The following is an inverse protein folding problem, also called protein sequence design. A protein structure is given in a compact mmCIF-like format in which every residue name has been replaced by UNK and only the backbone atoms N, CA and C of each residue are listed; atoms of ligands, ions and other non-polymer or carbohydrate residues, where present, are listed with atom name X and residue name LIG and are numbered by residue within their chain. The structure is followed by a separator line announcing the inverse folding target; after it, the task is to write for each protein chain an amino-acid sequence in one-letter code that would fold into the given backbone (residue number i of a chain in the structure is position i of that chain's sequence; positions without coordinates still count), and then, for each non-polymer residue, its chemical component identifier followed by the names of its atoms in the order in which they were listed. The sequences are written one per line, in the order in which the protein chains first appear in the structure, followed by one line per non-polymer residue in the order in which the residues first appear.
data_IF_967974278287
#
_entry.id   IF_967974278287
#
_cell.length_a   1.000
_cell.length_b   1.000
_cell.length_c   1.000
_cell.angle_alpha   90.00
_cell.angle_beta   90.00
_cell.angle_gamma   90.00
#
_symmetry.space_group_name_H-M   'P 1'
#
loop_
_entity.id
_entity.type
_entity.pdbx_description
1 polymer ?
#
# COMPACT_ATOMS: atom_id res chain seq x y z
N UNK A 1 60.21 57.37 3.38
CA UNK A 1 58.99 57.17 3.86
C UNK A 1 58.34 56.01 2.84
N UNK A 2 58.50 54.95 3.58
CA UNK A 2 58.41 53.74 2.82
C UNK A 2 57.12 53.12 3.11
N UNK A 3 55.62 53.10 2.48
CA UNK A 3 54.56 52.41 3.02
C UNK A 3 54.56 50.88 2.68
N UNK A 4 54.38 50.06 3.87
CA UNK A 4 54.59 48.69 3.57
C UNK A 4 53.32 48.29 4.00
N UNK A 5 52.55 47.71 2.92
CA UNK A 5 51.02 47.33 2.64
C UNK A 5 51.55 45.76 3.53
N UNK A 6 50.61 45.86 4.27
CA UNK A 6 50.44 44.12 4.60
C UNK A 6 49.25 43.62 4.26
N UNK A 7 49.38 42.51 3.55
CA UNK A 7 48.10 42.06 2.79
C UNK A 7 47.65 40.93 3.66
N UNK A 8 46.83 41.10 4.19
CA UNK A 8 46.08 39.28 4.72
C UNK A 8 45.24 38.80 4.32
N UNK A 9 46.40 37.72 3.35
CA UNK A 9 45.51 36.70 3.05
C UNK A 9 43.92 35.77 4.00
N UNK A 10 43.50 36.33 4.08
CA UNK A 10 42.46 35.18 4.97
C UNK A 10 42.14 33.94 4.12
N UNK A 11 43.07 32.44 4.49
CA UNK A 11 42.49 31.30 4.45
C UNK A 11 41.44 31.31 4.86
N UNK A 12 39.95 31.26 3.72
CA UNK A 12 38.68 30.55 4.14
C UNK A 12 39.16 28.84 3.96
N UNK A 13 38.99 28.12 5.01
CA UNK A 13 39.31 26.75 4.95
C UNK A 13 37.70 26.27 5.24
N UNK A 14 37.52 25.86 3.85
CA UNK A 14 36.06 25.68 3.45
C UNK A 14 36.12 24.13 4.14
N UNK A 15 35.78 23.66 5.14
CA UNK A 15 35.37 22.50 5.86
C UNK A 15 34.35 21.87 5.26
N UNK A 16 34.50 20.98 3.78
CA UNK A 16 33.61 20.57 3.10
C UNK A 16 33.46 19.37 4.37
N UNK A 17 32.28 19.82 5.51
CA UNK A 17 31.41 18.22 5.84
C UNK A 17 30.63 17.43 4.83
N UNK A 18 31.04 16.56 4.65
CA UNK A 18 30.70 15.55 3.66
C UNK A 18 30.11 14.92 5.03
N UNK A 19 28.39 15.14 4.65
CA UNK A 19 27.75 14.69 5.40
C UNK A 19 27.74 13.03 4.66
N UNK A 20 28.38 11.97 4.91
CA UNK A 20 28.19 10.54 4.57
C UNK A 20 26.53 10.58 4.80
N UNK A 21 25.72 10.59 3.76
CA UNK A 21 24.60 9.72 2.87
C UNK A 21 24.58 8.78 4.18
N UNK A 22 23.82 8.82 5.23
CA UNK A 22 23.55 7.25 5.72
C UNK A 22 22.93 6.89 4.43
N UNK A 23 23.48 5.51 3.70
CA UNK A 23 22.33 5.02 2.87
C UNK A 23 21.53 4.49 3.55
N UNK A 24 20.25 5.21 3.34
CA UNK A 24 19.15 4.14 3.95
C UNK A 24 18.49 2.39 3.82
N UNK A 25 19.38 2.04 4.62
CA UNK A 25 19.03 0.55 4.01
C UNK A 25 17.54 0.17 4.25
N UNK A 26 16.95 -0.48 3.45
CA UNK A 26 15.50 -1.23 3.85
C UNK A 26 15.81 -2.82 4.14
N UNK A 27 15.57 -2.79 5.51
CA UNK A 27 15.48 -4.49 5.98
C UNK A 27 13.98 -5.33 6.09
N UNK A 28 13.67 -5.64 5.06
CA UNK A 28 11.99 -6.56 5.50
C UNK A 28 12.14 -8.05 6.09
N UNK A 29 11.19 -8.18 6.86
CA UNK A 29 11.01 -8.74 7.85
C UNK A 29 9.98 -9.84 6.72
N UNK A 30 10.36 -11.33 6.22
CA UNK A 30 9.25 -11.97 5.76
C UNK A 30 8.50 -12.79 6.58
N UNK A 31 6.89 -12.63 6.11
CA UNK A 31 5.71 -13.72 7.12
C UNK A 31 4.95 -14.17 5.67
N UNK A 32 4.93 -15.37 5.51
CA UNK A 32 4.47 -16.31 4.42
C UNK A 32 3.77 -17.99 5.10
N UNK A 33 3.34 -19.05 3.92
CA UNK A 33 2.93 -19.30 4.32
C UNK A 33 3.83 -20.30 5.56
N UNK A 34 5.26 -20.29 5.55
CA UNK A 34 6.28 -20.81 6.54
C UNK A 34 6.13 -20.60 7.56
N UNK A 35 5.42 -19.39 8.04
CA UNK A 35 5.19 -18.48 9.25
C UNK A 35 3.82 -18.95 10.00
N UNK A 36 2.98 -19.88 9.48
CA UNK A 36 1.55 -19.78 9.31
C UNK A 36 0.47 -19.01 8.77
N UNK A 37 0.73 -17.87 7.36
CA UNK A 37 -0.02 -17.35 6.70
C UNK A 37 -0.40 -18.30 5.91
N UNK A 38 -2.30 -18.03 5.50
CA UNK A 38 -3.30 -19.32 4.72
C UNK A 38 -2.43 -19.12 3.62
N UNK A 39 -2.22 -17.92 2.66
CA UNK A 39 -1.95 -18.40 1.11
C UNK A 39 -0.86 -17.00 0.82
N UNK A 40 0.31 -16.84 0.09
CA UNK A 40 1.12 -15.98 -0.23
C UNK A 40 0.59 -14.93 -0.49
N UNK A 41 -0.19 -14.57 -1.65
CA UNK A 41 -0.80 -13.82 -2.42
C UNK A 41 -1.82 -13.00 -1.37
N UNK A 42 -1.32 -11.48 -0.80
CA UNK A 42 -1.85 -10.96 -0.02
C UNK A 42 -2.70 -9.54 -0.76
N UNK A 43 -4.07 -9.68 -0.78
CA UNK A 43 -4.86 -8.17 -1.41
C UNK A 43 -5.34 -7.13 -0.88
N UNK A 44 -5.30 -7.60 1.09
CA UNK A 44 -5.60 -6.55 1.62
C UNK A 44 -5.45 -6.51 3.26
N UNK A 45 -4.84 -5.12 3.41
CA UNK A 45 -4.09 -5.21 5.15
C UNK A 45 -5.07 -4.33 6.06
N UNK A 46 -5.14 -4.33 6.83
CA UNK A 46 -5.80 -3.97 7.63
C UNK A 46 -5.18 -3.92 9.28
N UNK A 47 -4.76 -2.92 10.42
CA UNK A 47 -4.91 -2.68 11.40
C UNK A 47 -6.11 -2.50 12.16
N UNK A 48 -6.71 -3.65 12.79
CA UNK A 48 -8.11 -3.42 13.95
C UNK A 48 -7.89 -2.27 15.02
N UNK A 49 -8.72 -1.69 15.72
CA UNK A 49 -8.43 -0.84 16.96
C UNK A 49 -7.66 -1.31 18.05
N UNK A 50 -7.78 -2.77 17.98
CA UNK A 50 -7.18 -3.79 19.07
C UNK A 50 -5.72 -3.72 18.93
N UNK A 51 -4.95 -3.67 18.15
CA UNK A 51 -3.91 -3.88 17.65
C UNK A 51 -3.70 -4.45 16.79
N UNK A 52 -4.70 -5.81 16.01
CA UNK A 52 -4.26 -7.38 15.30
C UNK A 52 -3.76 -6.72 14.18
N UNK A 53 -3.32 -7.42 13.18
CA UNK A 53 -3.05 -7.21 11.47
C UNK A 53 -4.17 -8.33 11.25
N UNK A 54 -4.86 -7.80 10.20
CA UNK A 54 -5.54 -8.41 9.27
C UNK A 54 -5.19 -8.40 8.07
N UNK A 55 -4.96 -9.68 7.36
CA UNK A 55 -4.72 -9.83 6.08
C UNK A 55 -5.57 -10.39 5.30
N UNK A 56 -5.90 -10.13 4.27
CA UNK A 56 -6.78 -10.67 3.35
C UNK A 56 -5.80 -11.45 1.52
N UNK A 57 -6.38 -12.87 2.16
CA UNK A 57 -5.41 -13.36 1.09
C UNK A 57 -6.54 -13.98 0.33
N UNK A 58 -5.96 -15.16 -1.20
CA UNK A 58 -6.69 -15.59 -2.40
C UNK A 58 -7.32 -16.73 -1.58
N UNK A 59 -6.59 -17.24 -0.17
CA UNK A 59 -7.50 -18.51 0.69
C UNK A 59 -7.75 -18.60 1.81
N UNK A 60 -8.11 -17.27 2.60
CA UNK A 60 -8.85 -16.87 3.99
C UNK A 60 -8.24 -15.99 4.05
N UNK A 61 -8.86 -15.35 5.27
CA UNK A 61 -8.36 -14.20 6.32
C UNK A 61 -7.45 -14.63 7.04
N UNK A 62 -6.35 -13.95 7.73
CA UNK A 62 -5.49 -14.07 8.20
C UNK A 62 -5.67 -12.70 9.29
N UNK A 63 -5.76 -12.76 11.10
CA UNK A 63 -5.32 -12.05 11.73
C UNK A 63 -3.86 -12.61 12.79
N UNK A 64 -3.06 -11.54 12.86
CA UNK A 64 -1.65 -11.92 13.49
C UNK A 64 -1.44 -11.08 14.60
N UNK A 65 -1.50 -11.39 15.86
CA UNK A 65 -0.96 -11.09 16.79
C UNK A 65 0.17 -10.46 17.22
N UNK A 66 1.21 -10.72 16.21
CA UNK A 66 2.70 -10.30 16.52
C UNK A 66 3.25 -11.02 16.61
N UNK A 67 2.67 -12.61 17.37
CA UNK A 67 3.53 -13.74 16.68
C UNK A 67 3.07 -15.12 16.32
N UNK A 68 1.46 -14.76 15.69
CA UNK A 68 1.04 -16.24 15.43
C UNK A 68 -0.28 -16.01 14.24
N UNK A 69 -0.55 -16.72 13.35
CA UNK A 69 -1.86 -16.18 12.66
C UNK A 69 -2.57 -17.20 13.28
N UNK A 70 -4.12 -16.70 13.67
CA UNK A 70 -4.86 -17.32 13.18
C UNK A 70 -5.90 -17.11 11.90
N UNK A 71 -6.32 -17.78 11.35
CA UNK A 71 -6.79 -18.34 9.95
C UNK A 71 -8.27 -18.57 10.46
N UNK A 72 -9.08 -18.02 9.24
CA UNK A 72 -10.38 -18.11 8.52
C UNK A 72 -10.48 -18.30 7.46
N UNK A 73 -10.66 -19.27 7.47
CA UNK A 73 -11.54 -20.03 5.71
C UNK A 73 -12.61 -20.75 5.79
N UNK A 74 -13.74 -20.18 4.97
CA UNK A 74 -15.14 -21.31 4.01
C UNK A 74 -14.87 -22.06 4.68
N UNK A 75 -15.78 -22.84 5.85
CA UNK A 75 -16.12 -24.31 6.13
C UNK A 75 -18.13 -24.63 5.87
N UNK A 76 -17.89 -24.94 4.90
CA UNK A 76 -19.58 -25.39 4.52
C UNK A 76 -20.09 -26.55 5.66
N UNK A 77 -19.73 -26.73 6.42
CA UNK A 77 -20.10 -27.60 8.24
C UNK A 77 -20.21 -26.69 8.92
N UNK A 78 -19.52 -25.01 8.79
CA UNK A 78 -19.58 -24.14 9.77
C UNK A 78 -20.42 -22.67 9.67
N UNK A 79 -21.55 -22.65 9.64
CA UNK A 79 -22.26 -21.40 9.49
C UNK A 79 -21.87 -20.25 10.08
N UNK A 80 -21.00 -20.28 11.11
CA UNK A 80 -20.22 -19.29 11.35
C UNK A 80 -18.65 -18.36 10.97
N UNK A 81 -18.54 -19.81 10.29
CA UNK A 81 -17.38 -19.43 9.12
C UNK A 81 -17.38 -18.39 8.14
N UNK A 82 -16.63 -17.88 7.68
CA UNK A 82 -16.61 -17.02 6.52
C UNK A 82 -17.39 -17.75 5.27
N UNK A 83 -18.06 -17.36 4.44
CA UNK A 83 -18.71 -18.04 2.77
C UNK A 83 -17.62 -18.10 1.98
N UNK A 84 -16.83 -17.15 1.80
CA UNK A 84 -15.96 -17.15 0.81
C UNK A 84 -14.56 -16.78 1.39
N UNK A 85 -13.78 -17.83 0.60
CA UNK A 85 -12.18 -17.54 0.85
C UNK A 85 -11.31 -16.85 0.38
N UNK A 86 -11.74 -16.22 -0.56
CA UNK A 86 -11.08 -15.19 -1.39
C UNK A 86 -11.53 -13.41 -1.23
N UNK A 87 -10.68 -13.30 -0.37
CA UNK A 87 -10.30 -12.01 0.15
C UNK A 87 -9.93 -10.53 -0.73
N UNK A 88 -10.43 -9.37 -0.76
CA UNK A 88 -10.57 -8.48 -1.54
C UNK A 88 -10.01 -7.27 -0.91
N UNK A 89 -10.75 -6.95 0.23
CA UNK A 89 -10.98 -6.05 0.55
C UNK A 89 -11.35 -5.84 2.29
N UNK A 90 -10.55 -4.90 2.86
CA UNK A 90 -11.20 -4.93 4.49
C UNK A 90 -11.21 -3.70 4.74
N UNK A 91 -12.33 -3.60 5.53
CA UNK A 91 -12.65 -2.24 6.44
C UNK A 91 -13.22 -2.39 7.70
N UNK A 92 -12.50 -1.87 9.42
CA UNK A 92 -13.30 -1.66 10.07
C UNK A 92 -14.07 -0.70 10.10
N UNK A 93 -15.68 -1.02 10.75
CA UNK A 93 -16.53 0.47 11.01
C UNK A 93 -16.35 0.68 12.39
N UNK A 94 -16.78 1.87 12.58
CA UNK A 94 -17.09 2.98 13.89
C UNK A 94 -17.21 1.16 15.36
N UNK A 95 -18.31 0.61 15.23
CA UNK A 95 -18.40 -0.80 16.10
C UNK A 95 -17.43 -1.66 16.13
N UNK A 96 -16.40 -1.49 15.16
CA UNK A 96 -14.92 -2.45 15.60
C UNK A 96 -15.36 -3.26 14.75
N UNK A 97 -16.08 -3.87 14.15
CA UNK A 97 -16.70 -5.05 12.80
C UNK A 97 -15.87 -4.84 11.97
N UNK A 98 -15.46 -6.31 12.03
CA UNK A 98 -14.28 -5.98 10.41
C UNK A 98 -15.77 -6.40 9.32
N UNK A 99 -15.33 -5.05 8.39
CA UNK A 99 -16.18 -6.00 7.00
C UNK A 99 -15.15 -6.21 5.94
N UNK A 100 -15.79 -7.75 5.40
CA UNK A 100 -14.64 -8.58 4.42
C UNK A 100 -14.95 -8.04 3.20
N UNK A 101 -15.02 -7.95 1.78
CA UNK A 101 -15.23 -8.13 0.69
C UNK A 101 -14.45 -9.27 0.23
N UNK A 102 -14.83 -10.28 -0.55
CA UNK A 102 -14.99 -11.54 -1.00
C UNK A 102 -15.16 -11.26 -2.78
N UNK A 103 -14.67 -12.82 -3.08
CA UNK A 103 -14.86 -12.74 -4.64
C UNK A 103 -16.66 -13.01 -4.68
N UNK A 104 -17.05 -13.29 -3.50
CA UNK A 104 -18.70 -13.14 -3.54
C UNK A 104 -19.01 -12.65 -2.73
N UNK A 105 -19.64 -11.16 -2.29
CA UNK A 105 -20.02 -10.62 -1.96
C UNK A 105 -19.56 -10.30 -0.44
N UNK A 106 -20.07 -9.96 0.39
CA UNK A 106 -20.07 -9.52 1.73
C UNK A 106 -19.73 -9.68 2.92
N UNK A 107 -18.90 -9.96 3.65
CA UNK A 107 -19.14 -11.15 5.12
C UNK A 107 -18.71 -9.73 6.15
N UNK A 108 -18.96 -10.06 7.47
CA UNK A 108 -18.96 -9.03 9.39
C UNK A 108 -18.25 -9.98 9.91
N UNK A 109 -16.78 -10.07 10.10
CA UNK A 109 -16.71 -10.20 11.72
C UNK A 109 -16.96 -9.48 12.61
N UNK A 110 -17.74 -10.45 13.76
CA UNK A 110 -18.17 -9.41 15.30
C UNK A 110 -17.12 -9.80 16.33
N UNK A 111 -16.07 -9.35 16.66
CA UNK A 111 -15.16 -9.46 17.54
C UNK A 111 -15.83 -10.22 18.65
N UNK A 112 -17.02 -9.37 19.19
CA UNK A 112 -17.51 -9.79 20.43
C UNK A 112 -17.80 -11.38 20.47
N UNK A 113 -18.55 -11.92 19.30
CA UNK A 113 -19.19 -13.43 18.80
C UNK A 113 -18.10 -14.38 18.48
N UNK A 114 -16.77 -13.81 18.16
CA UNK A 114 -15.75 -14.18 17.17
C UNK A 114 -16.20 -15.42 16.07
N UNK A 115 -16.99 -14.39 15.06
CA UNK A 115 -17.92 -14.98 14.53
C UNK A 115 -18.13 -14.31 12.98
N UNK A 116 -18.18 -14.87 12.09
CA UNK A 116 -18.72 -14.17 10.63
C UNK A 116 -20.29 -14.63 10.45
N UNK A 117 -20.54 -13.12 9.98
CA UNK A 117 -22.65 -13.05 9.33
C UNK A 117 -21.84 -12.71 7.92
N UNK A 118 -23.17 -13.57 6.78
CA UNK A 118 -22.93 -12.65 5.59
C UNK A 118 -24.03 -11.87 5.40
N UNK A 119 -23.31 -10.33 5.14
CA UNK A 119 -24.26 -8.82 4.31
C UNK A 119 -25.53 -9.37 3.80
N UNK A 120 -26.13 -10.20 4.46
CA UNK A 120 -27.28 -10.39 3.66
C UNK A 120 -28.53 -9.61 3.85
N UNK A 121 -28.44 -7.71 3.29
CA UNK A 121 -29.27 -6.69 3.19
C UNK A 121 -29.55 -6.43 1.67
N UNK A 122 -30.89 -6.55 1.63
CA UNK A 122 -30.94 -5.97 0.26
C UNK A 122 -31.02 -4.60 0.09
N UNK A 123 -31.22 -3.85 -0.95
CA UNK A 123 -31.31 -2.30 -1.20
C UNK A 123 -32.58 -1.92 -1.48
N UNK A 124 -32.85 -0.65 -1.32
CA UNK A 124 -34.35 -0.53 -1.45
C UNK A 124 -34.36 -0.69 -2.84
N UNK A 125 -33.77 -0.36 -3.99
CA UNK A 125 -34.09 -1.33 -5.40
C UNK A 125 -33.62 -2.70 -5.44
N UNK A 126 -33.93 -3.72 -4.44
CA UNK A 126 -34.19 -4.70 -4.19
C UNK A 126 -33.19 -5.34 -5.18
N UNK A 127 -31.98 -4.99 -4.71
CA UNK A 127 -30.47 -5.78 -5.15
C UNK A 127 -29.77 -6.28 -3.45
N UNK A 128 -28.97 -7.41 -3.83
CA UNK A 128 -28.30 -7.93 -3.21
C UNK A 128 -26.84 -7.99 -3.93
N UNK A 129 -25.84 -7.38 -2.65
CA UNK A 129 -24.57 -8.13 -2.93
C UNK A 129 -23.57 -9.14 -3.03
N UNK A 130 -24.33 -10.10 -4.42
CA UNK A 130 -23.89 -11.26 -4.87
C UNK A 130 -22.40 -11.29 -5.88
N UNK A 131 -21.84 -10.25 -6.38
CA UNK A 131 -20.47 -10.58 -6.78
C UNK A 131 -19.15 -9.87 -6.23
N UNK A 132 -18.02 -10.07 -7.08
CA UNK A 132 -17.04 -9.46 -6.31
C UNK A 132 -16.72 -7.92 -5.86
N UNK A 133 -16.41 -8.02 -4.48
CA UNK A 133 -16.26 -6.33 -3.74
C UNK A 133 -15.15 -6.08 -3.86
N UNK A 134 -14.69 -4.90 -4.91
CA UNK A 134 -13.68 -4.33 -4.66
C UNK A 134 -12.67 -3.72 -4.21
N UNK A 135 -13.42 -2.68 -3.44
CA UNK A 135 -13.43 -2.32 -2.29
C UNK A 135 -14.45 -2.14 -1.01
N UNK A 136 -13.98 -1.25 0.22
CA UNK A 136 -14.73 -1.43 1.32
C UNK A 136 -14.20 -0.60 1.71
N UNK A 137 -14.62 0.98 2.17
CA UNK A 137 -14.52 2.17 3.24
C UNK A 137 -15.66 2.74 3.10
N UNK A 138 -15.30 3.81 4.59
CA UNK A 138 -16.25 4.29 5.48
C UNK A 138 -16.32 5.99 4.91
N UNK A 139 -17.44 6.37 5.21
CA UNK A 139 -17.11 7.59 5.57
C UNK A 139 -17.56 9.12 6.38
N UNK A 140 -17.52 10.04 6.84
CA UNK A 140 -17.03 10.71 7.65
C UNK A 140 -18.70 10.99 8.53
N UNK A 141 -19.80 10.26 8.08
CA UNK A 141 -20.70 10.05 8.14
C UNK A 141 -20.90 8.90 9.34
N UNK A 142 -20.08 7.71 8.92
CA UNK A 142 -20.07 6.20 9.36
C UNK A 142 -20.86 5.12 8.71
N UNK A 143 -21.16 5.96 7.26
CA UNK A 143 -21.72 5.00 6.22
C UNK A 143 -20.91 4.24 6.24
N UNK A 144 -20.83 2.94 5.39
CA UNK A 144 -20.24 2.06 4.85
C UNK A 144 -20.16 1.73 3.32
N UNK A 145 -19.32 2.38 2.33
CA UNK A 145 -19.15 2.15 0.74
C UNK A 145 -18.90 0.20 0.45
N UNK A 146 -19.14 0.33 -0.55
CA UNK A 146 -19.43 -0.94 -1.33
C UNK A 146 -19.24 -0.76 -2.84
N UNK A 147 -17.92 -0.96 -3.14
CA UNK A 147 -17.80 -1.06 -4.61
C UNK A 147 -18.02 -2.09 -5.08
N UNK A 148 -18.96 -2.61 -6.10
CA UNK A 148 -19.29 -4.01 -6.17
C UNK A 148 -18.88 -4.70 -7.64
N UNK A 149 -18.32 -5.32 -8.74
CA UNK A 149 -18.02 -5.35 -9.71
C UNK A 149 -19.62 -6.16 -10.28
N UNK A 150 -19.76 -5.25 -11.78
CA UNK A 150 -20.91 -4.75 -11.95
C UNK A 150 -22.37 -5.36 -11.92
N UNK A 151 -21.97 -4.27 -10.59
CA UNK A 151 -23.37 -4.12 -9.55
C UNK A 151 -22.82 -2.52 -9.33
N UNK A 152 -22.12 -2.06 -9.67
CA UNK A 152 -22.11 -0.18 -8.72
C UNK A 152 -21.30 -0.10 -7.87
N UNK A 153 -21.83 0.98 -7.29
CA UNK A 153 -21.84 1.53 -5.73
C UNK A 153 -23.10 1.10 -4.74
N UNK A 154 -22.46 0.36 -3.78
CA UNK A 154 -23.61 0.33 -2.82
C UNK A 154 -22.99 1.40 -1.60
N UNK A 155 -24.50 2.11 -0.69
CA UNK A 155 -24.07 2.65 0.56
C UNK A 155 -24.82 2.41 1.55
N UNK A 156 -24.37 1.79 3.35
CA UNK A 156 -25.23 1.42 4.05
C UNK A 156 -24.94 2.34 4.91
N UNK A 157 -26.32 2.83 5.37
CA UNK A 157 -26.80 3.29 6.65
C UNK A 157 -26.80 2.77 8.16
N UNK A 158 -25.56 2.04 8.58
CA UNK A 158 -26.31 1.37 9.99
C UNK A 158 -26.91 1.51 10.89
N UNK A 159 -27.32 3.31 10.97
CA UNK A 159 -28.20 4.14 11.72
C UNK A 159 -29.60 3.65 11.50
N UNK A 160 -30.04 3.76 10.07
CA UNK A 160 -31.17 3.57 9.47
C UNK A 160 -31.00 2.05 9.31
N UNK A 161 -30.16 1.25 8.80
CA UNK A 161 -30.19 0.05 8.77
C UNK A 161 -30.43 -0.28 7.10
N UNK A 162 -30.21 0.63 6.24
CA UNK A 162 -30.43 1.21 4.87
C UNK A 162 -29.73 1.10 3.85
N UNK A 163 -29.65 0.20 3.31
CA UNK A 163 -29.02 -0.27 2.16
C UNK A 163 -29.36 0.55 0.94
N UNK A 164 -28.18 1.51 0.14
CA UNK A 164 -28.92 1.71 -1.46
C UNK A 164 -27.88 1.29 -2.42
N UNK A 165 -28.59 1.36 -3.75
CA UNK A 165 -27.77 0.92 -5.09
C UNK A 165 -27.57 1.96 -5.32
N UNK A 166 -26.22 1.99 -6.30
CA UNK A 166 -26.14 3.17 -7.36
C UNK A 166 -25.32 2.44 -8.82
N UNK A 167 -25.67 1.92 -9.33
CA UNK A 167 -25.82 0.84 -10.44
C UNK A 167 -24.37 1.81 -11.89
N UNK A 168 -24.40 3.00 -11.78
CA UNK A 168 -23.88 3.51 -12.30
C UNK A 168 -23.63 3.12 -13.72
N UNK A 169 -24.66 2.23 -14.48
CA UNK A 169 -24.68 1.94 -15.58
C UNK A 169 -24.55 2.41 -17.04
N UNK A 170 -24.77 3.89 -16.84
CA UNK A 170 -24.73 4.84 -17.76
C UNK A 170 -23.38 5.57 -17.78
N UNK A 171 -22.28 4.90 -17.14
CA UNK A 171 -21.04 4.98 -17.12
C UNK A 171 -20.15 3.65 -17.28
N UNK A 172 -20.01 3.13 -16.41
CA UNK A 172 -19.92 1.99 -16.10
C UNK A 172 -19.79 0.98 -14.99
N UNK A 173 -20.10 -0.16 -14.96
CA UNK A 173 -20.43 -0.92 -13.71
C UNK A 173 -18.88 -1.18 -12.95
N UNK A 174 -17.69 -0.99 -13.19
CA UNK A 174 -16.75 -1.71 -12.66
C UNK A 174 -15.95 -0.52 -12.10
N UNK A 175 -15.86 -0.12 -10.89
CA UNK A 175 -15.36 0.53 -10.18
C UNK A 175 -14.38 -0.26 -9.50
N UNK A 176 -12.91 -0.01 -9.98
CA UNK A 176 -11.80 -0.32 -8.99
C UNK A 176 -11.78 0.42 -8.01
N UNK A 177 -11.94 1.22 -7.56
CA UNK A 177 -11.13 2.00 -6.27
C UNK A 177 -12.02 2.99 -6.38
N UNK A 178 -11.96 3.58 -4.75
CA UNK A 178 -12.71 5.10 -4.73
C UNK A 178 -12.35 5.87 -3.24
N UNK A 179 -12.42 6.89 -3.43
CA UNK A 179 -11.77 7.58 -1.85
C UNK A 179 -12.73 9.30 -1.84
N UNK A 180 -12.83 9.38 -0.57
CA UNK A 180 -13.61 10.56 -0.10
C UNK A 180 -12.28 11.90 -0.09
N UNK A 181 -12.09 12.82 -0.09
CA UNK A 181 -11.31 14.05 -0.10
C UNK A 181 -11.46 14.52 1.01
N UNK A 182 -11.27 15.36 1.44
CA UNK A 182 -11.21 16.40 2.58
C UNK A 182 -12.21 17.10 2.88
N UNK A 183 -12.98 17.90 1.42
CA UNK A 183 -14.07 17.90 1.11
C UNK A 183 -15.60 17.25 1.04
N UNK A 184 -15.42 16.22 1.17
CA UNK A 184 -16.37 15.28 0.97
C UNK A 184 -16.73 15.01 -0.29
N UNK A 185 -15.95 15.14 -1.36
CA UNK A 185 -16.15 15.01 -2.74
C UNK A 185 -15.79 13.16 -2.72
N UNK A 186 -16.97 12.44 -3.35
CA UNK A 186 -16.11 11.16 -3.60
C UNK A 186 -15.59 10.82 -5.37
N UNK A 187 -14.31 10.51 -5.04
CA UNK A 187 -13.87 10.19 -6.16
C UNK A 187 -13.95 8.61 -6.52
N UNK A 188 -14.11 8.32 -7.80
CA UNK A 188 -14.24 6.86 -8.40
C UNK A 188 -13.32 6.55 -9.46
N UNK A 189 -12.35 5.34 -9.53
CA UNK A 189 -11.29 4.94 -10.20
C UNK A 189 -12.06 3.67 -10.77
N UNK A 190 -12.58 3.86 -12.51
CA UNK A 190 -12.72 2.72 -12.95
C UNK A 190 -11.79 2.16 -13.49
N UNK A 191 -12.56 0.82 -14.20
CA UNK A 191 -11.36 0.25 -15.51
C UNK A 191 -11.92 0.31 -17.10
N UNK A 192 -10.97 1.19 -17.03
CA UNK A 192 -11.50 1.34 -18.67
C UNK A 192 -11.82 2.91 -19.09
N UNK A 193 -12.67 3.39 -17.78
CA UNK A 193 -13.17 4.97 -17.93
C UNK A 193 -12.60 6.34 -17.69
N UNK A 194 -11.47 5.61 -16.81
CA UNK A 194 -11.23 6.94 -16.27
C UNK A 194 -11.30 6.94 -14.86
N UNK A 195 -11.07 8.38 -14.12
CA UNK A 195 -11.33 9.29 -13.38
C UNK A 195 -12.87 9.93 -13.25
N UNK A 196 -13.98 9.76 -12.30
CA UNK A 196 -14.48 10.42 -11.85
C UNK A 196 -14.59 10.89 -10.68
N UNK A 197 -15.87 11.96 -10.42
CA UNK A 197 -16.18 12.31 -8.79
C UNK A 197 -17.59 12.86 -9.11
N UNK A 198 -18.02 13.03 -7.68
CA UNK A 198 -19.71 13.12 -7.10
C UNK A 198 -19.50 13.87 -5.79
N UNK A 199 -20.23 14.90 -5.60
CA UNK A 199 -20.33 15.66 -4.80
C UNK A 199 -21.34 15.90 -4.01
N UNK A 200 -22.44 15.13 -4.25
CA UNK A 200 -23.63 14.54 -3.68
C UNK A 200 -24.17 13.55 -3.28
N UNK A 201 -23.11 12.57 -3.18
CA UNK A 201 -23.37 10.80 -2.83
C UNK A 201 -23.90 10.30 -3.74
N UNK A 202 -23.31 10.55 -5.32
CA UNK A 202 -23.35 9.74 -6.52
C UNK A 202 -25.34 10.30 -6.97
N UNK A 203 -26.07 11.27 -6.26
CA UNK A 203 -26.98 12.00 -7.38
C UNK A 203 -26.83 12.45 -8.97
N UNK A 204 -25.35 12.65 -8.66
CA UNK A 204 -24.50 13.05 -9.86
C UNK A 204 -23.29 12.63 -10.31
N UNK A 205 -22.96 11.96 -11.45
CA UNK A 205 -21.29 11.93 -11.30
C UNK A 205 -20.93 12.60 -12.37
N UNK A 206 -19.83 13.08 -12.40
CA UNK A 206 -19.17 13.71 -13.39
C UNK A 206 -17.41 13.11 -13.71
N UNK A 207 -17.39 13.03 -15.35
CA UNK A 207 -15.99 12.40 -15.74
C UNK A 207 -14.52 13.49 -15.05
N UNK A 208 -13.50 13.43 -14.43
CA UNK A 208 -13.02 14.60 -14.54
C UNK A 208 -11.91 14.61 -15.93
N UNK A 209 -11.34 16.17 -16.08
CA UNK A 209 -11.27 16.60 -17.28
C UNK A 209 -12.28 17.49 -18.24
N UNK A 210 -11.85 18.55 -19.11
CA UNK A 210 -12.98 19.25 -19.76
C UNK A 210 -13.15 19.02 -20.96
N UNK A 211 -14.51 18.79 -21.57
CA UNK A 211 -14.35 18.85 -22.72
C UNK A 211 -13.88 19.72 -23.80
N UNK A 212 -13.59 20.99 -23.08
CA UNK A 212 -13.44 21.77 -23.79
C UNK A 212 -12.33 21.86 -24.78
N UNK A 213 -11.08 21.18 -24.30
CA UNK A 213 -10.02 20.81 -24.96
C UNK A 213 -9.58 19.49 -25.51
N UNK A 214 -10.65 18.87 -25.56
CA UNK A 214 -10.86 17.69 -26.49
C UNK A 214 -9.66 16.41 -25.78
N UNK A 215 -9.65 16.70 -24.87
CA UNK A 215 -8.55 15.85 -24.25
C UNK A 215 -9.43 15.38 -22.29
N UNK A 216 -9.81 14.90 -22.03
CA UNK A 216 -9.76 14.03 -20.90
C UNK A 216 -8.82 13.38 -20.46
N UNK A 217 -8.15 14.56 -19.06
CA UNK A 217 -7.16 13.33 -18.13
C UNK A 217 -7.57 12.21 -17.50
N UNK A 218 -7.03 11.14 -17.81
CA UNK A 218 -7.77 9.73 -17.72
C UNK A 218 -8.87 9.17 -18.49
N UNK A 219 -9.02 9.57 -19.20
CA UNK A 219 -9.66 8.93 -20.41
C UNK A 219 -9.44 7.47 -20.64
N UNK A 220 -10.44 6.44 -20.62
CA UNK A 220 -10.17 5.62 -21.21
C UNK A 220 -8.83 4.60 -20.41
N UNK A 221 -8.24 5.32 -19.43
CA UNK A 221 -7.50 4.32 -18.08
C UNK A 221 -8.28 3.51 -17.25
N UNK A 222 -7.30 2.82 -17.10
CA UNK A 222 -7.38 1.83 -15.76
C UNK A 222 -6.99 2.16 -14.29
N UNK A 223 -7.89 3.20 -13.27
CA UNK A 223 -7.39 3.74 -12.57
C UNK A 223 -7.24 2.33 -11.23
N UNK A 224 -6.35 2.15 -10.34
CA UNK A 224 -6.01 1.31 -9.72
C UNK A 224 -6.10 1.41 -8.43
N UNK A 225 -5.86 2.40 -8.40
CA UNK A 225 -5.86 3.78 -6.51
C UNK A 225 -6.16 4.65 -6.41
N UNK A 226 -6.58 5.12 -5.98
CA UNK A 226 -6.95 6.50 -5.61
C UNK A 226 -6.24 7.08 -3.74
N UNK A 227 -5.73 7.79 -3.31
CA UNK A 227 -5.32 8.34 -2.00
C UNK A 227 -5.45 9.63 -2.11
N UNK A 228 -5.74 10.04 -0.30
CA UNK A 228 -5.41 11.76 -0.64
C UNK A 228 -4.34 11.70 0.08
N UNK A 229 -3.31 12.85 -0.57
CA UNK A 229 -2.05 13.52 -0.20
C UNK A 229 -2.57 14.06 0.91
N UNK A 230 -1.26 14.82 0.78
CA UNK A 230 -1.52 15.93 1.84
C UNK A 230 -1.38 17.30 0.73
N UNK A 231 -1.45 19.01 0.94
CA UNK A 231 -1.52 20.22 0.81
C UNK A 231 -2.77 19.69 -0.58
N UNK A 232 -4.29 19.04 0.16
CA UNK A 232 -5.32 19.24 -0.75
C UNK A 232 -4.71 18.66 -1.92
N UNK A 233 -4.26 17.62 -2.78
CA UNK A 233 -4.19 16.61 -3.28
C UNK A 233 -4.94 15.19 -3.50
N UNK A 234 -4.84 14.76 -4.47
CA UNK A 234 -4.90 13.33 -4.46
C UNK A 234 -3.59 12.52 -5.48
N UNK A 235 -3.24 11.42 -4.88
CA UNK A 235 -2.39 10.53 -6.23
C UNK A 235 -3.22 9.59 -6.55
N UNK A 236 -3.11 9.43 -7.79
CA UNK A 236 -3.96 8.19 -8.78
C UNK A 236 -2.66 7.35 -9.38
N UNK A 237 -3.02 5.94 -9.13
CA UNK A 237 -2.50 5.01 -9.89
C UNK A 237 -3.12 4.81 -11.06
N UNK A 238 -2.38 4.27 -11.94
CA UNK A 238 -2.87 3.79 -13.36
C UNK A 238 -1.84 2.37 -13.84
N UNK A 239 -2.98 1.58 -14.24
CA UNK A 239 -2.05 0.40 -15.48
C UNK A 239 -0.91 1.07 -15.96
N UNK A 240 -1.27 1.81 -17.05
CA UNK A 240 -0.25 2.50 -18.07
C UNK A 240 0.44 3.90 -17.43
N UNK A 241 0.03 4.60 -17.16
CA UNK A 241 0.74 5.83 -16.91
C UNK A 241 0.84 6.17 -15.70
N UNK A 242 1.39 4.99 -14.64
CA UNK A 242 2.23 5.03 -13.15
C UNK A 242 1.11 6.12 -12.53
N UNK A 243 1.94 6.97 -11.88
CA UNK A 243 1.22 7.81 -10.75
C UNK A 243 1.07 8.78 -11.41
N UNK A 244 -0.07 9.54 -10.94
CA UNK A 244 -0.26 10.96 -11.30
C UNK A 244 -0.63 11.99 -9.76
N UNK A 245 -0.51 13.54 -10.10
CA UNK A 245 -1.04 14.15 -8.46
C UNK A 245 -1.91 15.01 -9.04
N UNK A 246 -2.46 15.37 -8.60
CA UNK A 246 -3.68 15.70 -8.84
C UNK A 246 -4.23 16.95 -7.56
N UNK A 247 -3.96 18.19 -8.34
CA UNK A 247 -4.24 19.03 -7.08
C UNK A 247 -5.14 19.74 -7.02
N UNK A 248 -6.49 19.84 -5.69
CA UNK A 248 -7.76 19.72 -5.92
C UNK A 248 -8.13 21.44 -5.55
N UNK A 249 -7.03 21.96 -5.50
CA UNK A 249 -7.36 23.42 -5.57
C UNK A 249 -7.25 24.54 -6.59
N UNK A 250 -6.37 23.99 -7.58
CA UNK A 250 -6.24 24.71 -8.93
C UNK A 250 -6.71 23.46 -10.03
N UNK A 251 -7.24 21.93 -10.33
CA UNK A 251 -7.50 20.98 -10.89
C UNK A 251 -6.25 20.85 -11.91
N UNK A 252 -4.73 20.89 -11.57
CA UNK A 252 -3.77 20.95 -12.41
C UNK A 252 -3.37 19.10 -12.20
N UNK A 253 -3.24 18.33 -12.93
CA UNK A 253 -2.50 17.44 -12.95
C UNK A 253 -1.21 17.24 -13.21
N UNK A 254 -0.10 17.04 -12.65
CA UNK A 254 0.99 16.26 -12.85
C UNK A 254 1.58 15.08 -12.61
N UNK A 255 2.27 14.23 -13.50
CA UNK A 255 2.20 12.60 -13.80
C UNK A 255 3.83 12.89 -12.67
N UNK A 256 3.94 12.17 -11.95
CA UNK A 256 4.90 11.72 -10.83
C UNK A 256 5.93 10.35 -11.06
N UNK A 257 5.52 9.91 -12.01
CA UNK A 257 6.06 8.63 -12.28
C UNK A 257 5.48 7.78 -13.35
N UNK A 258 5.59 7.53 -14.54
CA UNK A 258 5.32 7.07 -15.20
C UNK A 258 5.94 5.45 -16.55
N UNK A 259 7.31 5.86 -16.19
CA UNK A 259 8.21 4.88 -16.62
C UNK A 259 9.28 4.46 -15.63
N UNK A 260 9.83 3.48 -15.84
CA UNK A 260 10.80 3.16 -15.06
C UNK A 260 12.32 3.47 -16.20
N UNK A 261 13.47 2.66 -15.01
CA UNK A 261 14.59 3.37 -15.42
C UNK A 261 14.93 2.53 -16.81
N UNK A 262 14.16 1.45 -17.40
CA UNK A 262 13.98 1.00 -18.40
C UNK A 262 13.24 1.27 -19.99
N UNK A 263 12.59 2.27 -19.25
CA UNK A 263 11.53 3.08 -19.94
C UNK A 263 10.14 2.09 -20.45
N UNK A 264 10.23 1.11 -19.44
CA UNK A 264 8.92 0.77 -19.52
C UNK A 264 7.86 1.23 -19.07
N UNK A 265 6.21 1.37 -18.83
CA UNK A 265 5.23 1.72 -18.18
C UNK A 265 5.03 1.62 -17.14
N UNK A 266 5.22 1.59 -15.74
CA UNK A 266 4.74 1.38 -14.62
C UNK A 266 3.57 1.00 -14.49
N UNK A 267 3.17 -0.17 -14.00
CA UNK A 267 2.05 -0.48 -13.56
C UNK A 267 1.86 -0.49 -11.98
N UNK A 268 1.14 1.31 -11.44
CA UNK A 268 0.57 1.05 -10.28
C UNK A 268 -0.38 -0.03 -9.64
N UNK A 269 0.00 -0.33 -8.90
CA UNK A 269 -0.77 -1.40 -7.64
C UNK A 269 -1.74 -0.78 -7.01
N UNK A 270 -0.84 0.06 -6.15
CA UNK A 270 -0.74 0.36 -4.57
C UNK A 270 -0.31 1.35 -4.22
N UNK A 271 -0.89 2.89 -3.41
CA UNK A 271 -0.46 3.81 -3.23
C UNK A 271 -0.37 4.08 -1.75
N UNK A 272 0.54 4.73 -1.11
CA UNK A 272 0.35 4.97 0.22
C UNK A 272 1.29 6.22 0.56
N UNK A 273 0.69 7.38 0.86
CA UNK A 273 1.28 8.72 0.78
C UNK A 273 1.52 8.50 2.67
N UNK A 274 3.16 7.75 2.97
CA UNK A 274 3.93 7.50 3.74
C UNK A 274 4.05 8.89 4.70
N UNK A 275 4.71 10.24 4.16
CA UNK A 275 4.99 11.06 5.02
C UNK A 275 4.29 12.32 4.19
N UNK A 276 5.59 13.45 4.81
CA UNK A 276 4.17 14.76 3.89
C UNK A 276 5.21 14.83 2.51
N UNK A 277 6.53 14.19 2.49
CA UNK A 277 7.53 14.33 1.44
C UNK A 277 7.74 12.57 0.96
N UNK A 278 6.91 11.96 1.35
CA UNK A 278 7.09 10.45 0.98
C UNK A 278 6.26 9.40 0.12
N UNK A 279 6.34 9.87 -0.61
CA UNK A 279 4.87 8.68 -1.35
C UNK A 279 5.69 6.97 -1.76
N UNK A 280 5.23 5.86 -1.03
CA UNK A 280 5.45 4.40 -1.48
C UNK A 280 4.13 4.07 -2.53
N UNK A 281 4.82 3.23 -3.47
CA UNK A 281 4.22 3.03 -4.81
C UNK A 281 4.77 1.54 -5.20
N UNK A 282 3.67 1.07 -4.62
CA UNK A 282 3.50 -0.73 -4.95
C UNK A 282 3.27 -0.68 -6.80
N UNK A 283 3.69 -1.68 -6.98
CA UNK A 283 3.77 -1.89 -8.58
C UNK A 283 4.40 -3.79 -8.72
N UNK A 284 4.23 -3.84 -10.17
CA UNK A 284 4.58 -5.18 -10.75
C UNK A 284 5.88 -5.60 -10.26
N UNK A 285 6.82 -4.39 -10.12
CA UNK A 285 8.15 -4.58 -10.79
C UNK A 285 9.11 -3.94 -9.50
N UNK A 286 8.28 -4.17 -8.09
CA UNK A 286 8.68 -3.57 -6.83
C UNK A 286 8.27 -2.50 -6.41
N UNK A 287 8.93 -1.60 -5.40
CA UNK A 287 8.24 -0.48 -4.74
C UNK A 287 9.29 0.78 -4.78
N UNK A 288 8.37 2.12 -4.85
CA UNK A 288 9.26 3.06 -5.79
C UNK A 288 9.13 3.93 -4.16
N UNK A 289 9.79 4.45 -3.84
CA UNK A 289 9.51 5.79 -2.94
C UNK A 289 10.18 6.41 -3.49
N UNK A 290 8.89 6.92 -3.59
CA UNK A 290 9.19 8.82 -4.63
C UNK A 290 9.38 9.78 -3.41
N UNK A 291 9.90 10.85 -3.59
CA UNK A 291 10.56 12.09 -2.55
C UNK A 291 9.63 13.31 -3.30
N UNK A 292 8.28 14.01 -3.01
CA UNK A 292 7.88 14.88 -3.35
C UNK A 292 8.11 15.98 -3.61
N UNK A 293 9.28 15.96 -3.05
CA UNK A 293 10.51 17.12 -2.62
C UNK A 293 10.86 17.73 -3.86
N UNK A 294 12.05 16.87 -4.06
CA UNK A 294 12.59 16.88 -5.00
C UNK A 294 12.86 15.91 -6.53
N UNK A 295 11.43 15.12 -6.25
CA UNK A 295 10.98 14.74 -7.23
C UNK A 295 12.33 13.54 -8.05
N UNK A 296 12.96 12.92 -7.07
CA UNK A 296 13.66 11.51 -7.10
C UNK A 296 12.59 10.44 -6.27
N UNK A 297 13.40 9.28 -6.95
CA UNK A 297 13.08 8.06 -6.07
C UNK A 297 14.32 6.93 -6.21
N UNK A 298 13.32 5.91 -4.95
CA UNK A 298 14.53 4.88 -5.11
C UNK A 298 13.58 3.60 -4.95
N UNK A 299 14.38 2.46 -5.92
CA UNK A 299 13.80 1.62 -6.57
C UNK A 299 14.05 0.31 -5.88
N UNK A 300 13.33 -0.14 -4.75
CA UNK A 300 13.04 -1.22 -4.21
C UNK A 300 12.88 -2.97 -4.83
N UNK A 301 13.83 -3.71 -5.33
CA UNK A 301 13.56 -4.34 -5.65
C UNK A 301 13.79 -6.24 -5.05
N UNK A 302 12.95 -7.47 -5.42
CA UNK A 302 13.48 -8.80 -4.96
C UNK A 302 14.54 -9.05 -4.93
N UNK A 303 15.48 -9.91 -4.10
CA UNK A 303 16.86 -10.11 -4.62
C UNK A 303 16.97 -11.51 -4.00
N UNK A 304 17.50 -12.57 -4.79
CA UNK A 304 17.28 -13.93 -4.64
C UNK A 304 18.79 -13.79 -3.70
N UNK A 305 19.94 -13.27 -3.62
CA UNK A 305 21.25 -12.83 -3.02
C UNK A 305 21.07 -11.88 -1.72
N UNK A 306 20.02 -11.57 -1.30
CA UNK A 306 19.47 -10.88 -0.46
C UNK A 306 18.29 -11.12 0.53
N UNK A 307 18.65 -11.36 1.46
CA UNK A 307 17.89 -12.35 2.65
C UNK A 307 16.65 -11.14 3.55
N UNK A 308 16.91 -10.10 3.19
CA UNK A 308 16.20 -8.98 3.48
C UNK A 308 15.55 -7.71 2.91
N UNK A 309 15.88 -8.33 1.69
CA UNK A 309 15.55 -7.81 0.27
C UNK A 309 13.92 -7.94 0.48
N UNK A 310 12.68 -7.13 -0.75
CA UNK A 310 11.52 -7.80 -0.70
C UNK A 310 11.63 -9.21 -1.16
N UNK A 311 10.26 -9.70 -0.40
CA UNK A 311 9.89 -11.21 -0.89
C UNK A 311 9.90 -11.28 -2.55
N UNK A 312 8.67 -10.44 -3.39
CA UNK A 312 8.17 -11.00 -4.29
C UNK A 312 8.19 -8.71 -5.06
N UNK A 313 8.36 -9.09 -6.42
CA UNK A 313 8.19 -7.76 -6.98
C UNK A 313 6.87 -7.32 -7.14
N UNK A 314 6.02 -8.07 -7.08
CA UNK A 314 4.51 -8.05 -7.67
C UNK A 314 3.70 -7.44 -6.34
N UNK A 315 3.36 -6.53 -5.66
CA UNK A 315 3.21 -5.57 -4.94
C UNK A 315 1.46 -5.25 -4.83
N UNK A 316 0.90 -5.60 -3.91
CA UNK A 316 -0.59 -5.80 -4.51
C UNK A 316 -1.16 -4.97 -2.96
N UNK A 317 -0.70 -4.50 -2.02
CA UNK A 317 -0.82 -4.19 -0.83
C UNK A 317 0.11 -3.31 -0.16
N UNK A 318 -0.36 -2.16 0.17
CA UNK A 318 0.62 -0.68 1.07
C UNK A 318 -0.20 -0.67 2.16
N UNK A 319 0.08 -0.62 3.57
CA UNK A 319 -0.29 -0.44 4.98
C UNK A 319 0.51 0.03 5.68
N UNK A 320 0.12 0.72 6.39
CA UNK A 320 0.88 1.46 7.60
C UNK A 320 0.33 1.85 8.62
N UNK A 321 1.28 1.04 9.84
CA UNK A 321 0.51 1.08 11.37
C UNK A 321 0.86 1.55 11.68
N UNK A 322 -0.10 1.40 12.89
CA UNK A 322 0.25 2.59 14.29
C UNK A 322 1.42 2.98 14.63
N UNK A 323 2.63 2.14 14.44
CA UNK A 323 3.68 1.93 14.96
C UNK A 323 4.34 2.96 13.83
N UNK A 324 4.17 3.11 12.66
CA UNK A 324 4.72 4.06 11.60
C UNK A 324 5.35 2.50 10.74
N UNK A 325 5.17 1.50 11.07
CA UNK A 325 5.83 0.25 10.49
C UNK A 325 5.08 0.14 9.48
N UNK A 326 5.87 -0.56 8.46
CA UNK A 326 4.78 -1.02 6.76
C UNK A 326 4.81 -2.50 6.84
N UNK A 327 3.91 -2.91 6.27
CA UNK A 327 3.43 -3.86 5.45
C UNK A 327 3.14 -3.87 4.31
N UNK A 328 3.36 -4.74 3.52
CA UNK A 328 3.75 -4.94 1.77
C UNK A 328 3.21 -6.24 1.59
N UNK A 329 1.99 -6.71 1.53
CA UNK A 329 1.51 -7.42 0.37
C UNK A 329 1.85 -7.73 -0.91
N UNK A 330 1.88 -8.86 -1.22
CA UNK A 330 2.91 -9.43 -2.46
C UNK A 330 1.88 -10.26 -3.35
N UNK A 331 2.04 -10.99 -4.34
CA UNK A 331 1.45 -11.74 -4.79
C UNK A 331 2.12 -13.19 -4.96
N UNK A 332 3.12 -13.30 -4.78
CA UNK A 332 3.40 -14.85 -4.46
C UNK A 332 4.66 -14.88 -3.09
N UNK A 333 4.69 -13.81 -2.32
CA UNK A 333 6.37 -13.48 -1.41
C UNK A 333 5.10 -13.54 -0.14
N UNK A 334 3.98 -13.58 0.05
CA UNK A 334 3.40 -13.18 1.45
C UNK A 334 3.31 -11.95 1.65
N UNK A 335 3.79 -11.44 3.36
CA UNK A 335 3.86 -10.18 3.30
C UNK A 335 5.02 -9.67 3.90
N UNK A 336 5.70 -8.77 3.47
CA UNK A 336 6.80 -7.93 4.06
C UNK A 336 6.31 -7.03 5.32
N UNK A 337 7.21 -7.11 6.43
CA UNK A 337 7.26 -5.77 7.06
C UNK A 337 8.28 -5.37 7.59
N UNK A 338 8.18 -3.87 6.84
CA UNK A 338 9.43 -3.18 7.35
C UNK A 338 9.17 -2.05 8.65
N UNK A 339 9.88 -1.95 9.59
CA UNK A 339 9.73 -1.52 11.28
C UNK A 339 10.71 -0.36 10.46
N UNK A 340 10.15 0.95 10.73
CA UNK A 340 10.98 2.38 10.73
C UNK A 340 11.54 2.77 11.66
N UNK A 341 12.23 1.43 12.38
CA UNK A 341 13.38 1.72 13.48
C UNK A 341 14.28 1.98 12.84
N UNK A 342 15.01 3.64 13.01
CA UNK A 342 16.65 3.85 12.65
C UNK A 342 16.71 3.20 13.60
N UNK A 343 17.92 2.10 13.02
CA UNK A 343 18.78 1.14 12.95
C UNK A 343 19.83 2.05 13.20
N UNK A 344 20.82 2.58 14.31
CA UNK A 344 21.93 3.20 13.89
C UNK A 344 23.29 2.05 13.12
N UNK A 345 22.82 0.95 13.50
CA UNK A 345 23.64 -0.50 13.12
C UNK A 345 23.50 -0.69 11.88
N UNK A 346 24.79 -0.85 10.75
CA UNK A 346 24.33 -1.31 9.78
C UNK A 346 24.13 -2.97 9.85
N UNK A 347 23.73 -3.25 9.27
CA UNK A 347 23.59 -4.93 9.25
C UNK A 347 24.92 -5.68 7.88
N UNK A 348 25.83 -6.63 8.44
CA UNK A 348 26.29 -7.24 7.67
C UNK A 348 26.22 -8.65 7.73
N UNK A 349 25.99 -9.51 6.46
CA UNK A 349 24.86 -10.77 6.44
C UNK A 349 25.87 -11.32 4.84
N UNK A 350 25.40 -12.31 5.12
CA UNK A 350 25.93 -13.21 3.41
C UNK A 350 24.89 -12.92 2.29
N UNK A 351 25.51 -12.29 1.43
CA UNK A 351 24.66 -11.71 0.22
C UNK A 351 25.37 -13.18 -1.19
N UNK A 352 25.96 -13.68 -0.98
CA UNK A 352 26.41 -14.39 -2.22
C UNK A 352 26.82 -13.51 -3.26
N UNK A 353 27.93 -12.67 -2.98
CA UNK A 353 28.30 -11.48 -3.95
C UNK A 353 29.87 -11.30 -3.06
N UNK A 354 30.43 -10.57 -4.05
CA UNK A 354 31.69 -10.12 -3.80
C UNK A 354 32.03 -9.26 -2.41
N UNK A 355 32.75 -9.02 -1.92
CA UNK A 355 32.62 -8.22 -0.43
C UNK A 355 31.74 -8.56 0.40
N UNK A 356 31.04 -9.63 0.54
CA UNK A 356 29.79 -9.65 1.55
C UNK A 356 30.79 -10.97 2.13
N UNK A 357 30.11 -11.24 3.50
CA UNK A 357 30.63 -12.11 4.67
C UNK A 357 29.80 -13.58 4.05
N UNK A 358 31.05 -14.51 4.08
CA UNK A 358 31.08 -15.57 4.04
C UNK A 358 30.40 -16.32 4.64
N UNK A 359 29.95 -16.63 6.17
CA UNK A 359 29.18 -17.34 7.04
C UNK A 359 28.39 -16.45 7.77
N UNK A 360 27.40 -17.29 8.40
CA UNK A 360 26.78 -16.36 9.03
C UNK A 360 26.49 -16.55 10.66
N UNK A 361 27.72 -17.27 11.25
CA UNK A 361 28.23 -16.88 12.39
C UNK A 361 29.65 -16.22 12.19
N UNK A 362 29.72 -15.21 13.30
CA UNK A 362 31.12 -14.35 13.31
C UNK A 362 31.76 -14.89 14.41
N UNK A 363 32.66 -15.40 14.82
CA UNK A 363 33.35 -15.64 16.04
C UNK A 363 34.45 -15.00 16.72
N UNK A 364 35.00 -14.39 15.51
CA UNK A 364 35.77 -13.37 16.34
C UNK A 364 35.97 -11.77 15.22
N UNK A 365 36.29 -10.79 16.02
CA UNK A 365 36.28 -9.87 14.82
C UNK A 365 38.07 -9.23 15.43
N UNK A 366 38.85 -8.81 14.72
CA UNK A 366 40.03 -7.68 15.39
C UNK A 366 40.12 -6.39 14.03
N UNK A 367 40.86 -5.85 14.93
CA UNK A 367 41.20 -4.36 14.45
C UNK A 367 42.38 -4.46 14.01
N UNK A 368 42.53 -4.06 12.30
CA UNK A 368 44.32 -4.44 12.29
C UNK A 368 44.35 -2.55 12.28
N UNK A 369 46.19 -2.22 12.39
CA UNK A 369 46.08 -1.19 13.15
C UNK A 369 46.28 -0.13 11.41
N UNK A 370 45.88 -0.27 10.45
CA UNK A 370 45.00 0.62 9.00
C UNK A 370 43.64 0.61 9.29
N UNK A 371 43.34 -0.20 10.54
CA UNK A 371 41.59 0.48 10.97
C UNK A 371 40.53 -0.12 10.63
N UNK A 372 41.33 -1.67 9.11
CA UNK A 372 40.53 -2.62 8.93
C UNK A 372 40.15 -3.82 9.45
N UNK A 373 38.85 -4.10 9.40
CA UNK A 373 38.12 -5.24 10.39
C UNK A 373 37.80 -6.35 9.98
N UNK A 374 38.98 -7.18 10.60
CA UNK A 374 39.00 -8.57 10.19
C UNK A 374 38.48 -9.59 10.70
N UNK A 375 37.52 -10.11 9.65
CA UNK A 375 36.55 -11.27 10.68
C UNK A 375 36.61 -12.73 10.79
N UNK A 376 36.49 -13.33 11.52
CA UNK A 376 36.07 -15.19 11.38
C UNK A 376 35.17 -15.35 11.46
N UNK A 377 34.56 -15.91 10.27
CA UNK A 377 33.34 -16.63 10.48
C UNK A 377 33.34 -18.09 9.82
N UNK A 378 32.77 -18.73 10.55
CA UNK A 378 32.69 -20.32 10.39
C UNK A 378 31.30 -20.70 9.70
N UNK A 379 31.03 -22.06 8.57
CA UNK A 379 29.85 -22.29 7.66
C UNK A 379 29.56 -23.41 9.00
N UNK A 380 27.85 -23.34 8.56
CA UNK A 380 27.13 -24.85 9.21
C UNK A 380 27.25 -26.14 9.29
N UNK A 381 28.43 -26.43 8.48
CA UNK A 381 28.82 -27.40 7.73
C UNK A 381 30.17 -27.72 8.94
N UNK A 382 30.73 -26.85 9.65
CA UNK A 382 32.32 -27.53 10.31
C UNK A 382 31.51 -28.17 12.22
N UNK A 383 30.83 -28.17 12.62
CA UNK A 383 30.09 -28.86 13.88
C UNK A 383 29.56 -30.11 13.12
#
# INVERSE_FOLDING_TARGET
MKNTFCVLACFFITIFCQAQSVEEHYYFKNLSIRNGLSQNTVNAILQDRKGFMWLGTKDGLNRYDGLSFRKFKHDAANPRSIGNSFITSLYEDFNGNIWVGTDAGVYIYYPEKEAFEEFDCQSLEKTRIERSVSMIAGDKQGRVWIAVEAQGMFCYDARQKLLRNYPLSEISSNIKCFTFDSGGTLWLGFYGDGLYYSKDNLATVHPYGSPEDGKREFEGGVITKIVQGNYNCLYIGSVKEGVSELNLTSGQVRNLLAIDESGESIFCRDLLPYSDNELWIGTESGIYIYNLRTAQFIHLRASLYDSYSLSDNAIYALYKDREEGLWIGSYFGGVDYYPRQYTYFAKYYPKNIANSLHGKRVREFCRADDGTCLLYTSDAADE
#
